data_IF_721550816985
#
_entry.id   IF_721550816985
#
_cell.length_a   1.000
_cell.length_b   1.000
_cell.length_c   1.000
_cell.angle_alpha   90.00
_cell.angle_beta   90.00
_cell.angle_gamma   90.00
#
_symmetry.space_group_name_H-M   'P 1'
#
loop_
_entity.id
_entity.type
_entity.pdbx_description
1 polymer ?
#
# COMPACT_ATOMS: atom_id res chain seq x y z
N UNK A 1 -11.02 -23.65 -6.19
CA UNK A 1 -10.97 -22.66 -7.57
C UNK A 1 -11.42 -21.78 -6.75
N UNK A 2 -10.35 -20.15 -6.44
CA UNK A 2 -11.11 -18.98 -5.40
C UNK A 2 -12.20 -18.58 -6.79
N UNK A 3 -12.77 -17.80 -5.79
CA UNK A 3 -14.08 -16.97 -6.98
C UNK A 3 -12.36 -15.59 -7.43
N UNK A 4 -12.86 -14.62 -8.16
CA UNK A 4 -12.65 -14.05 -8.73
C UNK A 4 -12.83 -12.61 -7.83
N UNK A 5 -14.04 -12.76 -6.79
CA UNK A 5 -14.20 -11.32 -5.62
C UNK A 5 -12.80 -12.19 -4.61
N UNK A 6 -12.25 -13.25 -4.51
CA UNK A 6 -11.38 -13.50 -3.17
C UNK A 6 -10.31 -13.27 -3.81
N UNK A 7 -9.69 -13.31 -5.03
CA UNK A 7 -8.96 -12.79 -5.93
C UNK A 7 -8.80 -11.52 -6.02
N UNK A 8 -9.75 -10.70 -5.88
CA UNK A 8 -9.86 -8.98 -5.70
C UNK A 8 -9.53 -8.78 -4.45
N UNK A 9 -9.74 -9.27 -3.57
CA UNK A 9 -9.51 -9.15 -1.92
C UNK A 9 -8.02 -9.57 -1.92
N UNK A 10 -7.52 -10.79 -2.13
CA UNK A 10 -6.63 -10.80 -1.42
C UNK A 10 -5.38 -9.77 -2.06
N UNK A 11 -5.75 -9.50 -3.96
CA UNK A 11 -4.85 -8.84 -4.09
C UNK A 11 -5.21 -6.84 -3.87
N UNK A 12 -5.98 -6.71 -2.93
CA UNK A 12 -6.50 -5.22 -2.76
C UNK A 12 -5.49 -5.47 -1.04
N UNK A 13 -5.81 -6.67 -0.47
CA UNK A 13 -4.73 -6.72 0.96
C UNK A 13 -3.22 -6.59 0.52
N UNK A 14 -2.63 -7.28 -0.42
CA UNK A 14 -1.34 -7.37 -0.82
C UNK A 14 -0.86 -5.97 -0.86
N UNK A 15 -1.80 -5.03 -1.48
CA UNK A 15 -1.75 -3.74 -1.83
C UNK A 15 -1.12 -2.89 -0.81
N UNK A 16 -2.62 -3.13 0.22
CA UNK A 16 -2.53 -2.14 1.36
C UNK A 16 -1.13 -2.61 2.46
N UNK A 17 -0.61 -3.93 2.12
CA UNK A 17 0.19 -4.10 3.33
C UNK A 17 1.18 -3.79 2.15
N UNK A 18 1.57 -3.73 0.98
CA UNK A 18 2.44 -2.86 0.75
C UNK A 18 2.66 -1.82 0.98
N UNK A 19 1.78 -0.93 1.00
CA UNK A 19 1.59 0.75 1.11
C UNK A 19 1.62 0.67 2.08
N UNK A 20 1.71 -0.16 3.37
CA UNK A 20 1.86 0.42 4.97
C UNK A 20 3.17 -0.01 5.26
N UNK A 21 3.87 -0.57 4.58
CA UNK A 21 5.34 -0.76 4.53
C UNK A 21 6.01 -0.23 3.66
N UNK A 22 5.61 0.86 2.86
CA UNK A 22 6.55 1.51 2.60
C UNK A 22 6.63 2.84 3.43
N UNK A 23 5.15 3.46 3.70
CA UNK A 23 4.69 4.22 4.43
C UNK A 23 5.86 4.35 5.92
N UNK A 24 6.30 3.20 6.46
CA UNK A 24 7.22 2.72 7.68
C UNK A 24 8.44 3.03 7.05
N UNK A 25 8.66 2.85 5.91
CA UNK A 25 10.51 2.37 5.62
C UNK A 25 10.47 4.23 4.77
N UNK A 26 9.72 5.07 4.99
CA UNK A 26 9.85 6.64 4.33
C UNK A 26 10.42 6.79 6.21
N UNK A 27 8.58 6.93 7.11
CA UNK A 27 9.51 7.32 8.00
C UNK A 27 10.70 6.89 8.85
N UNK A 28 11.04 5.75 8.84
CA UNK A 28 12.15 4.89 9.54
C UNK A 28 13.30 5.66 8.80
N UNK A 29 13.54 6.18 7.39
CA UNK A 29 14.74 7.18 6.69
C UNK A 29 14.73 8.66 7.42
N UNK A 30 13.85 9.08 8.28
CA UNK A 30 13.37 10.52 8.66
C UNK A 30 12.92 11.07 7.12
N UNK A 31 11.53 10.78 6.30
CA UNK A 31 11.46 11.42 4.92
C UNK A 31 9.97 12.39 6.03
N UNK A 32 9.34 13.12 5.55
CA UNK A 32 8.21 13.73 6.19
C UNK A 32 6.91 13.01 6.53
N UNK A 33 6.59 12.95 7.55
CA UNK A 33 4.93 12.10 7.05
C UNK A 33 4.14 12.12 5.80
N UNK A 34 4.38 13.55 5.25
CA UNK A 34 3.42 13.75 3.84
C UNK A 34 4.42 13.16 2.56
N UNK A 35 5.34 12.84 2.64
CA UNK A 35 6.43 12.57 2.03
C UNK A 35 5.98 10.58 1.88
N UNK A 36 6.14 10.41 2.58
CA UNK A 36 5.58 8.98 3.16
C UNK A 36 4.61 8.65 2.85
N UNK A 37 3.68 9.46 2.93
CA UNK A 37 2.08 9.13 2.56
C UNK A 37 1.67 9.23 1.46
N UNK A 38 2.74 10.00 0.68
CA UNK A 38 2.61 10.09 -1.05
C UNK A 38 3.11 9.12 -1.18
N UNK A 39 4.37 8.73 -0.57
CA UNK A 39 5.09 7.58 -2.04
C UNK A 39 3.83 5.99 -1.05
N UNK A 40 3.44 5.95 0.02
CA UNK A 40 2.09 4.91 0.32
C UNK A 40 1.34 4.89 -0.70
N UNK A 41 0.58 5.56 -1.12
CA UNK A 41 -0.39 6.04 -1.89
C UNK A 41 -0.20 5.57 -3.41
N UNK A 42 0.81 6.34 -3.82
CA UNK A 42 1.44 5.49 -5.12
C UNK A 42 0.88 4.13 -5.54
N UNK A 43 1.16 3.39 -4.48
CA UNK A 43 0.91 2.08 -4.62
C UNK A 43 -0.59 1.86 -4.73
N UNK A 44 -1.32 2.37 -4.33
CA UNK A 44 -2.68 2.06 -4.07
C UNK A 44 -3.29 2.57 -5.37
N UNK A 45 -4.12 1.93 -6.17
CA UNK A 45 -4.85 2.17 -7.17
C UNK A 45 -5.66 3.29 -7.36
N UNK A 46 -5.53 4.08 -8.33
CA UNK A 46 -6.28 5.24 -8.10
C UNK A 46 -8.20 5.59 -8.51
N UNK A 47 -8.53 5.83 -7.46
CA UNK A 47 -10.42 5.38 -7.28
C UNK A 47 -11.01 5.76 -8.67
#
# INVERSE_FOLDING_TARGET
>A
MMSESQEEAEARMQRLAESDRIYREALANNESPEAAAAAAEAVLPEK
#
